data_IF_821909286363
#
_entry.id   IF_821909286363
#
_cell.length_a   1.000
_cell.length_b   1.000
_cell.length_c   1.000
_cell.angle_alpha   90.00
_cell.angle_beta   90.00
_cell.angle_gamma   90.00
#
_symmetry.space_group_name_H-M   'P 1'
#
loop_
_entity.id
_entity.type
_entity.pdbx_description
1 polymer ?
#
# COMPACT_ATOMS: atom_id res chain seq x y z
N UNK A 1 48.13 -22.60 -6.86
CA UNK A 1 47.92 -23.66 -5.91
C UNK A 1 46.87 -24.32 -6.74
N UNK A 2 45.39 -23.49 -6.61
CA UNK A 2 44.30 -24.21 -6.84
C UNK A 2 42.99 -22.95 -7.20
N UNK A 3 42.13 -23.24 -7.28
CA UNK A 3 40.65 -22.41 -7.57
C UNK A 3 39.83 -22.38 -6.54
N UNK A 4 39.26 -21.04 -6.15
CA UNK A 4 38.18 -21.33 -5.25
C UNK A 4 36.71 -20.82 -6.07
N UNK A 5 35.63 -21.53 -5.49
CA UNK A 5 34.18 -21.27 -5.43
C UNK A 5 33.41 -21.00 -4.55
N UNK A 6 32.85 -20.29 -4.40
CA UNK A 6 31.83 -19.77 -3.20
C UNK A 6 30.31 -19.37 -4.06
N UNK A 7 29.79 -20.37 -4.38
CA UNK A 7 27.95 -20.29 -5.33
C UNK A 7 27.14 -19.31 -4.09
N UNK A 8 27.00 -19.17 -3.10
CA UNK A 8 25.84 -18.21 -2.12
C UNK A 8 26.34 -16.83 -2.77
N UNK A 9 27.87 -16.25 -3.45
CA UNK A 9 27.69 -14.78 -3.69
C UNK A 9 28.65 -14.70 -4.61
N UNK A 10 28.18 -16.17 -5.69
CA UNK A 10 28.63 -15.64 -7.26
C UNK A 10 30.39 -15.62 -7.35
N UNK A 11 31.07 -16.28 -6.58
CA UNK A 11 32.64 -16.28 -6.70
C UNK A 11 32.81 -17.33 -7.11
N UNK A 12 33.04 -17.61 -8.75
CA UNK A 12 33.67 -18.67 -9.59
C UNK A 12 34.70 -18.71 -9.91
N UNK A 13 35.39 -19.66 -9.52
CA UNK A 13 36.95 -20.40 -10.05
C UNK A 13 37.78 -19.59 -9.99
N UNK A 14 38.41 -18.78 -8.64
CA UNK A 14 39.16 -17.50 -8.52
C UNK A 14 40.38 -18.07 -8.19
N UNK A 15 41.70 -17.79 -8.79
CA UNK A 15 42.82 -18.16 -8.74
C UNK A 15 43.26 -18.35 -7.04
N UNK A 16 44.16 -19.29 -6.35
CA UNK A 16 44.87 -19.32 -5.28
C UNK A 16 46.36 -19.49 -5.27
N UNK A 17 47.12 -18.58 -5.39
CA UNK A 17 48.34 -18.81 -5.15
C UNK A 17 49.05 -18.51 -3.97
N UNK A 18 50.49 -18.97 -3.93
CA UNK A 18 51.06 -19.20 -2.62
C UNK A 18 51.83 -17.63 -2.58
N UNK A 19 51.55 -17.18 -0.70
CA UNK A 19 51.63 -15.73 -0.73
C UNK A 19 50.64 -14.98 -0.54
N UNK A 20 51.31 -13.92 0.44
CA UNK A 20 49.94 -12.84 0.97
C UNK A 20 50.75 -11.43 0.39
N UNK A 21 51.71 -11.45 -0.25
CA UNK A 21 52.52 -9.93 -0.70
C UNK A 21 50.77 -9.29 -1.83
N UNK A 22 51.19 -7.79 -2.02
CA UNK A 22 50.06 -7.18 -2.69
C UNK A 22 50.49 -7.42 -3.73
N UNK A 23 51.17 -7.99 -4.68
CA UNK A 23 51.05 -8.70 -5.97
C UNK A 23 50.56 -9.69 -6.10
N UNK A 24 50.26 -10.50 -5.34
CA UNK A 24 49.58 -11.77 -5.44
C UNK A 24 48.09 -11.48 -5.14
N UNK A 25 47.94 -10.57 -4.09
CA UNK A 25 46.57 -10.32 -3.86
C UNK A 25 45.49 -9.22 -4.82
N UNK A 26 46.75 -8.93 -5.70
CA UNK A 26 45.90 -8.12 -6.93
C UNK A 26 45.69 -9.17 -8.23
N UNK A 27 46.51 -10.40 -8.11
CA UNK A 27 45.84 -11.42 -9.06
C UNK A 27 44.89 -12.27 -8.34
N UNK A 28 44.14 -12.64 -7.34
CA UNK A 28 43.68 -13.14 -7.05
C UNK A 28 43.36 -13.29 -5.60
N UNK A 29 43.20 -14.85 -4.54
CA UNK A 29 43.30 -15.16 -3.63
C UNK A 29 44.61 -15.83 -2.76
N UNK A 30 45.08 -15.53 -2.35
CA UNK A 30 46.80 -15.71 -1.27
C UNK A 30 46.22 -16.32 -0.62
N UNK A 31 47.19 -17.36 -0.12
CA UNK A 31 47.80 -18.51 0.60
C UNK A 31 48.82 -17.95 1.83
N UNK A 32 48.25 -18.14 2.73
CA UNK A 32 49.32 -17.47 4.08
C UNK A 32 50.29 -18.60 4.24
N UNK A 33 51.63 -17.47 4.14
CA UNK A 33 52.82 -18.70 4.42
C UNK A 33 52.90 -19.02 5.84
N UNK A 34 53.23 -20.12 5.98
CA UNK A 34 53.05 -21.04 7.01
C UNK A 34 51.58 -21.20 7.91
N UNK A 35 50.62 -21.04 7.04
CA UNK A 35 49.15 -22.09 7.27
C UNK A 35 49.55 -22.78 6.87
N UNK A 36 48.31 -24.17 6.73
CA UNK A 36 48.33 -25.63 6.24
C UNK A 36 48.23 -25.15 4.22
N UNK A 37 48.80 -25.66 3.88
CA UNK A 37 48.53 -26.15 2.13
C UNK A 37 47.10 -26.21 2.05
N UNK A 38 46.44 -25.71 1.12
CA UNK A 38 44.82 -25.80 0.89
C UNK A 38 44.78 -27.28 0.22
N UNK A 39 44.93 -28.28 0.64
CA UNK A 39 44.81 -30.09 0.41
C UNK A 39 44.23 -30.79 1.31
N UNK A 40 43.80 -30.15 2.61
CA UNK A 40 42.87 -30.43 3.75
C UNK A 40 43.76 -31.24 4.16
N UNK A 41 43.08 -32.07 5.27
CA UNK A 41 43.90 -33.77 6.57
C UNK A 41 43.29 -33.24 7.81
N UNK A 42 43.82 -34.33 8.58
CA UNK A 42 43.40 -33.80 9.89
C UNK A 42 44.48 -33.40 10.72
N UNK A 43 44.00 -31.92 11.41
CA UNK A 43 45.40 -31.08 11.91
C UNK A 43 45.67 -30.08 10.72
N UNK A 44 44.40 -29.81 9.66
CA UNK A 44 44.89 -28.56 8.99
C UNK A 44 44.67 -27.46 8.86
N UNK A 45 44.80 -26.30 9.25
CA UNK A 45 44.04 -25.15 8.87
C UNK A 45 45.09 -24.13 7.59
N UNK A 46 44.20 -24.01 6.78
CA UNK A 46 44.35 -22.99 5.78
C UNK A 46 44.06 -21.82 5.52
N UNK A 47 45.03 -20.55 5.53
CA UNK A 47 44.39 -19.31 5.74
C UNK A 47 44.16 -19.20 4.27
N UNK A 48 43.72 -18.08 3.29
CA UNK A 48 43.32 -17.69 2.34
C UNK A 48 42.69 -15.83 2.33
N UNK A 49 43.72 -15.10 2.15
CA UNK A 49 42.89 -13.52 1.84
C UNK A 49 43.27 -13.51 0.73
N UNK A 50 42.20 -12.27 0.59
CA UNK A 50 41.71 -11.90 -0.38
C UNK A 50 41.35 -10.08 -0.31
N UNK A 51 41.58 -9.05 -1.50
CA UNK A 51 40.75 -7.88 -1.46
C UNK A 51 39.25 -7.98 -1.23
N UNK A 52 38.91 -6.88 -0.33
CA UNK A 52 37.59 -6.39 -0.60
C UNK A 52 37.31 -5.02 -1.34
N UNK A 53 36.14 -4.83 -2.19
CA UNK A 53 35.97 -3.40 -2.15
C UNK A 53 36.57 -3.08 -3.78
N UNK A 54 37.17 -3.68 -4.75
CA UNK A 54 38.09 -3.42 -5.85
C UNK A 54 36.76 -3.16 -6.84
N UNK A 55 37.07 -2.00 -7.15
CA UNK A 55 36.32 -1.43 -8.78
C UNK A 55 36.66 -2.93 -10.18
N UNK A 56 37.43 -3.25 -10.16
CA UNK A 56 37.53 -4.01 -11.27
C UNK A 56 36.92 -5.87 -10.74
N UNK A 57 37.05 -6.12 -9.71
CA UNK A 57 36.92 -7.57 -9.46
C UNK A 57 36.00 -8.06 -7.97
N UNK A 58 35.13 -8.47 -8.00
CA UNK A 58 34.42 -8.70 -6.64
C UNK A 58 35.06 -9.39 -5.65
N UNK A 59 35.95 -10.47 -5.81
CA UNK A 59 36.98 -11.05 -4.93
C UNK A 59 36.40 -11.47 -3.76
N UNK A 60 36.63 -11.19 -2.37
CA UNK A 60 35.98 -11.38 -1.40
C UNK A 60 35.14 -10.15 -1.00
N UNK A 61 34.91 -9.08 -1.79
CA UNK A 61 33.46 -8.17 -1.22
C UNK A 61 32.19 -8.39 -0.76
N UNK A 62 32.03 -9.51 -0.83
CA UNK A 62 30.52 -9.67 -0.85
C UNK A 62 30.61 -10.93 0.35
N UNK A 63 31.61 -11.36 0.75
CA UNK A 63 32.14 -12.64 1.87
C UNK A 63 31.13 -12.15 3.25
N UNK A 64 30.73 -10.73 3.63
CA UNK A 64 29.91 -10.67 4.76
C UNK A 64 28.66 -10.96 4.68
N UNK A 65 28.11 -11.62 3.31
CA UNK A 65 27.04 -11.94 3.07
C UNK A 65 27.04 -13.29 3.40
N UNK A 66 27.79 -13.74 3.59
CA UNK A 66 27.79 -15.60 3.78
C UNK A 66 27.30 -15.75 5.24
N UNK A 67 26.59 -16.75 5.60
CA UNK A 67 26.21 -17.11 6.93
C UNK A 67 26.65 -18.46 7.46
N UNK A 68 26.70 -19.17 8.54
CA UNK A 68 26.66 -20.88 9.22
C UNK A 68 25.68 -21.38 8.41
N UNK A 69 26.08 -22.52 7.94
CA UNK A 69 25.81 -23.41 7.11
C UNK A 69 26.45 -23.39 5.52
N UNK A 70 26.52 -22.16 4.50
CA UNK A 70 26.91 -21.80 3.46
C UNK A 70 28.22 -22.72 3.30
N UNK A 71 28.49 -22.75 2.19
CA UNK A 71 30.06 -23.79 1.85
C UNK A 71 30.44 -22.74 0.84
N UNK A 72 31.81 -23.85 0.49
CA UNK A 72 32.38 -22.89 -0.31
C UNK A 72 33.27 -24.07 -1.02
N UNK A 73 34.32 -24.22 -2.37
CA UNK A 73 34.99 -25.10 -2.78
C UNK A 73 36.56 -24.92 -3.29
N UNK A 74 37.20 -25.59 -2.96
CA UNK A 74 38.64 -25.59 -3.56
C UNK A 74 39.18 -26.57 -4.22
N UNK A 75 39.83 -26.44 -5.23
CA UNK A 75 40.03 -27.28 -6.39
C UNK A 75 41.59 -27.28 -6.79
N UNK A 76 41.94 -28.24 -5.77
CA UNK A 76 43.43 -28.26 -5.73
C UNK A 76 44.22 -29.57 -6.69
N UNK A 77 44.42 -29.35 -7.70
CA UNK A 77 45.36 -30.81 -8.13
C UNK A 77 43.82 -31.32 -8.67
N UNK A 78 43.46 -32.54 -9.01
CA UNK A 78 42.37 -33.38 -9.13
C UNK A 78 41.49 -33.72 -7.53
N UNK A 79 41.40 -32.67 -6.95
CA UNK A 79 41.01 -32.84 -6.04
C UNK A 79 40.17 -31.58 -6.21
N UNK A 80 38.92 -31.81 -5.63
CA UNK A 80 37.87 -30.87 -5.08
C UNK A 80 36.92 -31.12 -3.51
N UNK A 81 37.29 -30.05 -2.89
CA UNK A 81 37.70 -30.04 -1.15
C UNK A 81 36.06 -29.04 -0.88
N UNK A 82 35.21 -29.36 -0.25
CA UNK A 82 33.99 -28.99 0.22
C UNK A 82 34.23 -28.41 1.67
N UNK A 83 33.62 -27.20 1.93
CA UNK A 83 34.12 -26.90 3.11
C UNK A 83 32.72 -26.04 3.85
N UNK A 84 32.45 -26.14 4.66
CA UNK A 84 31.13 -25.80 5.52
C UNK A 84 30.96 -24.64 6.30
N UNK A 85 30.61 -23.23 6.16
CA UNK A 85 30.89 -22.57 7.35
C UNK A 85 30.06 -22.46 8.41
N UNK A 86 31.03 -22.78 9.75
CA UNK A 86 30.52 -22.61 10.84
C UNK A 86 30.87 -21.53 12.07
N UNK A 87 31.84 -20.71 11.77
CA UNK A 87 32.00 -19.69 11.93
C UNK A 87 32.30 -18.21 11.20
N UNK A 88 31.87 -17.05 11.63
CA UNK A 88 32.12 -15.84 11.34
C UNK A 88 32.67 -15.00 12.17
N UNK A 89 33.66 -14.03 12.09
CA UNK A 89 33.82 -13.32 13.28
C UNK A 89 35.02 -11.74 12.59
N UNK A 90 34.43 -11.03 13.37
CA UNK A 90 35.07 -9.93 12.80
C UNK A 90 35.94 -9.49 13.76
N UNK A 91 37.57 -9.27 13.57
CA UNK A 91 38.96 -9.44 14.50
C UNK A 91 39.49 -8.07 14.05
N UNK A 92 40.36 -7.88 15.13
CA UNK A 92 41.60 -6.28 14.49
C UNK A 92 42.53 -7.22 14.07
N UNK A 93 43.17 -6.61 12.85
CA UNK A 93 43.89 -6.84 12.02
C UNK A 93 45.15 -7.21 13.08
N UNK A 94 45.57 -7.54 14.05
CA UNK A 94 46.88 -8.18 14.57
C UNK A 94 46.05 -9.25 15.67
N UNK A 95 45.08 -9.80 15.38
CA UNK A 95 44.15 -10.90 16.21
C UNK A 95 44.02 -12.22 15.10
N UNK A 96 45.38 -12.83 15.35
CA UNK A 96 45.39 -13.79 14.48
C UNK A 96 45.29 -15.37 15.49
N UNK A 97 45.13 -15.11 16.48
CA UNK A 97 45.20 -16.53 17.78
C UNK A 97 43.53 -17.49 17.09
N UNK A 98 43.13 -17.10 16.51
CA UNK A 98 41.74 -18.09 15.70
C UNK A 98 42.01 -18.45 14.41
N UNK A 99 43.36 -18.47 14.11
CA UNK A 99 44.19 -19.05 12.73
C UNK A 99 45.23 -20.21 13.06
N UNK A 100 44.97 -20.09 13.95
CA UNK A 100 45.92 -21.50 14.28
C UNK A 100 45.25 -23.10 14.07
N UNK A 101 46.38 -23.94 14.11
CA UNK A 101 45.56 -25.09 13.72
C UNK A 101 45.09 -25.55 15.31
N UNK A 102 43.63 -26.29 14.87
CA UNK A 102 43.16 -27.07 15.69
C UNK A 102 42.51 -28.41 15.81
N UNK A 103 42.81 -28.89 17.04
CA UNK A 103 43.48 -30.66 16.60
C UNK A 103 42.55 -31.44 16.59
N UNK A 104 42.50 -32.26 15.41
CA UNK A 104 41.24 -32.81 15.23
C UNK A 104 40.47 -32.22 14.05
N UNK A 105 40.67 -31.02 13.31
CA UNK A 105 40.00 -31.18 12.37
C UNK A 105 40.70 -29.97 11.26
N UNK A 106 39.71 -30.18 10.21
CA UNK A 106 40.49 -29.66 8.55
C UNK A 106 39.55 -28.42 8.54
N UNK A 107 40.35 -27.36 8.60
CA UNK A 107 39.84 -26.16 8.85
C UNK A 107 40.18 -25.38 7.30
N UNK A 108 39.52 -24.33 6.84
CA UNK A 108 40.32 -23.41 6.00
C UNK A 108 39.13 -22.26 6.44
N UNK A 109 40.25 -20.83 6.45
CA UNK A 109 39.50 -19.47 6.93
C UNK A 109 39.82 -18.43 5.62
N UNK A 110 38.81 -17.62 4.83
CA UNK A 110 38.80 -16.78 4.26
C UNK A 110 38.74 -15.53 4.59
N UNK A 111 39.85 -14.81 4.46
CA UNK A 111 39.97 -13.32 5.19
C UNK A 111 40.30 -12.14 4.38
N UNK A 112 39.02 -11.11 4.65
CA UNK A 112 39.02 -9.83 3.67
C UNK A 112 39.04 -8.76 5.10
N UNK A 113 39.50 -7.18 4.18
CA UNK A 113 39.31 -6.45 5.34
C UNK A 113 38.02 -6.07 5.26
N UNK A 114 37.46 -5.42 6.47
CA UNK A 114 36.01 -5.14 6.74
C UNK A 114 36.15 -3.86 7.78
N UNK A 115 34.87 -3.07 8.18
CA UNK A 115 34.00 -2.97 6.25
C UNK A 115 34.72 -2.75 5.77
N UNK A 116 34.13 -3.03 3.90
CA UNK A 116 34.87 -2.80 2.46
C UNK A 116 34.55 -1.37 2.61
N UNK A 117 35.78 -0.44 2.36
CA UNK A 117 36.08 0.90 2.41
C UNK A 117 36.42 1.70 3.61
N UNK A 118 36.27 1.20 4.39
CA UNK A 118 36.90 1.56 5.80
C UNK A 118 37.86 0.66 5.94
N UNK A 119 38.10 -0.79 6.34
CA UNK A 119 39.04 -1.58 6.15
C UNK A 119 40.00 -1.63 7.30
N UNK A 120 39.99 -1.29 8.29
CA UNK A 120 40.12 -1.49 9.91
C UNK A 120 40.00 -2.33 10.76
N UNK A 121 39.02 -3.14 10.09
CA UNK A 121 39.14 -4.66 10.78
C UNK A 121 39.34 -5.93 9.74
N UNK A 122 39.25 -7.08 10.53
CA UNK A 122 38.86 -8.27 9.54
C UNK A 122 37.80 -8.97 9.53
N UNK A 123 37.31 -9.54 8.44
CA UNK A 123 36.16 -10.61 8.26
C UNK A 123 36.88 -11.71 8.27
N UNK A 124 36.84 -12.59 9.18
CA UNK A 124 36.89 -14.61 8.74
C UNK A 124 36.01 -15.06 8.64
N UNK A 125 35.77 -15.53 7.86
CA UNK A 125 34.80 -16.69 7.54
C UNK A 125 35.89 -18.44 7.31
N UNK A 126 35.23 -18.94 8.26
CA UNK A 126 36.36 -19.73 8.95
C UNK A 126 35.04 -21.71 8.09
N UNK A 127 35.26 -22.64 7.40
CA UNK A 127 34.80 -23.27 6.84
C UNK A 127 35.42 -24.71 7.14
N UNK A 128 34.53 -25.69 8.13
CA UNK A 128 34.98 -26.88 8.03
C UNK A 128 34.97 -28.22 7.40
N UNK A 129 36.00 -28.73 6.61
CA UNK A 129 35.61 -29.81 5.85
C UNK A 129 34.17 -30.64 5.94
N UNK A 130 33.68 -30.72 4.59
CA UNK A 130 32.76 -32.14 4.65
C UNK A 130 32.78 -33.17 3.38
N UNK A 131 32.08 -34.38 3.85
CA UNK A 131 32.16 -35.02 2.24
C UNK A 131 31.11 -33.94 1.26
N UNK A 132 31.81 -34.63 -0.26
CA UNK A 132 31.16 -34.21 -1.33
C UNK A 132 30.06 -35.07 -1.87
N UNK A 133 29.58 -35.97 -1.09
CA UNK A 133 28.46 -37.09 -1.43
C UNK A 133 27.29 -36.69 -1.38
N UNK A 134 26.72 -35.22 -0.72
CA UNK A 134 26.21 -34.69 -0.45
C UNK A 134 25.58 -33.47 -1.50
N UNK A 135 24.99 -33.14 -2.49
CA UNK A 135 25.16 -32.03 -3.27
C UNK A 135 23.76 -31.34 -2.65
N UNK A 136 24.07 -30.53 -1.03
CA UNK A 136 22.94 -29.83 -0.75
C UNK A 136 22.44 -29.15 -1.55
N UNK A 137 20.47 -28.90 -1.18
CA UNK A 137 19.57 -28.18 -1.97
C UNK A 137 19.86 -26.46 -1.39
N UNK A 138 20.90 -26.11 -0.81
CA UNK A 138 21.50 -24.88 -0.14
C UNK A 138 22.41 -24.91 -0.72
N UNK A 139 23.03 -25.22 -2.42
CA UNK A 139 24.23 -24.93 -2.91
C UNK A 139 23.35 -24.28 -4.13
N UNK A 140 22.15 -24.29 -3.75
CA UNK A 140 21.01 -23.55 -5.18
C UNK A 140 21.13 -22.14 -4.13
N UNK A 141 21.18 -21.25 -4.55
CA UNK A 141 21.27 -19.51 -4.14
C UNK A 141 19.58 -19.06 -4.52
N UNK A 142 19.11 -19.62 -3.27
CA UNK A 142 18.31 -18.96 -2.92
C UNK A 142 17.75 -17.86 -1.64
N UNK A 143 18.50 -17.22 -1.82
CA UNK A 143 18.84 -15.99 -1.27
C UNK A 143 17.52 -14.90 -1.19
N UNK A 144 16.80 -14.41 -0.78
CA UNK A 144 15.32 -13.23 -0.98
C UNK A 144 16.10 -12.36 -1.97
N UNK A 145 15.58 -12.10 -2.82
CA UNK A 145 16.08 -11.05 -3.67
C UNK A 145 15.71 -9.48 -3.43
N UNK A 146 14.86 -9.76 -2.09
CA UNK A 146 14.44 -8.74 -1.69
C UNK A 146 14.51 -8.23 -0.57
N UNK A 147 15.21 -7.49 -0.10
CA UNK A 147 15.89 -6.83 0.65
C UNK A 147 14.51 -5.80 1.81
N UNK A 148 15.11 -5.70 2.52
CA UNK A 148 14.17 -4.80 3.70
C UNK A 148 13.79 -3.62 2.99
N UNK A 149 14.56 -2.87 2.32
CA UNK A 149 14.31 -1.40 1.70
C UNK A 149 13.33 -1.95 1.04
N UNK A 150 12.84 -2.70 -0.05
CA UNK A 150 11.93 -3.04 -1.03
C UNK A 150 10.80 -3.55 -0.42
N UNK A 151 10.13 -3.90 0.55
CA UNK A 151 9.47 -4.12 1.64
C UNK A 151 8.76 -2.75 2.07
N UNK A 152 9.81 -1.85 2.97
CA UNK A 152 9.33 -0.87 3.02
C UNK A 152 9.02 0.05 1.67
N UNK A 153 9.68 0.30 0.77
CA UNK A 153 9.27 1.24 -0.52
C UNK A 153 7.67 1.03 -0.90
N UNK A 154 7.06 -0.63 -0.82
CA UNK A 154 6.09 -1.03 -1.42
C UNK A 154 4.83 -0.60 -0.60
N UNK A 155 5.40 -0.82 0.85
CA UNK A 155 4.34 -0.47 1.91
C UNK A 155 4.36 1.50 1.71
N UNK A 156 5.16 1.81 1.72
CA UNK A 156 5.03 3.33 1.33
C UNK A 156 4.35 3.42 0.47
N UNK A 157 4.56 2.94 -0.68
CA UNK A 157 3.52 3.52 -1.94
C UNK A 157 2.10 2.94 -1.79
N UNK A 158 1.83 1.93 -1.13
CA UNK A 158 0.47 1.75 -1.01
C UNK A 158 -0.14 2.26 0.12
N UNK A 159 0.50 2.85 1.14
CA UNK A 159 -0.26 3.88 1.91
C UNK A 159 -0.25 5.24 1.16
N UNK A 160 0.35 5.16 0.44
CA UNK A 160 0.35 6.83 -0.64
C UNK A 160 -0.90 6.82 -1.38
N UNK A 161 -1.11 5.50 -2.15
CA UNK A 161 -2.40 5.85 -3.47
C UNK A 161 -3.28 5.29 -2.23
N UNK A 162 -3.62 4.43 -0.90
CA UNK A 162 -4.58 4.78 -0.16
C UNK A 162 -5.13 6.61 0.42
N UNK A 163 -3.99 6.87 0.64
CA UNK A 163 -4.33 8.38 1.18
C UNK A 163 -4.57 9.22 -0.39
N UNK A 164 -4.43 9.20 -1.01
CA UNK A 164 -4.96 10.23 -2.43
C UNK A 164 -6.06 9.58 -2.68
N UNK A 165 -6.38 8.11 -2.59
CA UNK A 165 -7.93 7.53 -3.00
C UNK A 165 -9.14 8.50 -2.13
N UNK A 166 -8.33 8.50 -0.67
CA UNK A 166 -9.39 9.24 0.13
C UNK A 166 -9.66 10.23 0.20
N UNK A 167 -8.29 11.29 -0.16
CA UNK A 167 -8.08 12.62 -0.71
C UNK A 167 -9.78 12.77 -1.90
N UNK A 168 -9.27 11.89 -3.04
CA UNK A 168 -10.05 11.99 -4.44
C UNK A 168 -11.57 11.80 -3.89
N UNK A 169 -11.95 10.85 -2.73
CA UNK A 169 -13.42 10.50 -2.44
C UNK A 169 -13.70 11.85 -1.60
N UNK A 170 -13.01 12.19 -0.48
CA UNK A 170 -13.58 13.76 -0.35
C UNK A 170 -13.80 14.42 -0.66
N UNK A 171 -13.14 14.68 -2.02
CA UNK A 171 -13.30 15.67 -3.47
C UNK A 171 -14.65 15.36 -4.31
N UNK A 172 -14.67 14.26 -4.39
CA UNK A 172 -15.78 13.99 -5.28
C UNK A 172 -17.37 13.32 -4.24
N UNK A 173 -16.45 13.42 -2.69
CA UNK A 173 -17.65 12.89 -1.98
C UNK A 173 -18.99 13.71 -1.64
N UNK A 174 -20.45 13.08 -1.88
CA UNK A 174 -21.41 13.69 -1.44
C UNK A 174 -21.77 15.08 -2.42
N UNK A 175 -22.08 15.07 -3.63
CA UNK A 175 -23.31 16.14 -4.21
C UNK A 175 -24.57 15.23 -4.25
N UNK A 176 -25.13 15.17 -3.19
CA UNK A 176 -26.33 14.24 -2.65
C UNK A 176 -27.40 14.89 -3.85
N UNK A 177 -28.44 13.88 -4.31
CA UNK A 177 -29.05 14.05 -5.49
C UNK A 177 -30.21 14.36 -4.30
N UNK A 178 -31.12 15.41 -5.03
CA UNK A 178 -31.99 15.42 -4.47
C UNK A 178 -33.54 15.33 -5.32
N UNK A 179 -34.64 14.46 -5.24
CA UNK A 179 -35.58 14.52 -5.92
C UNK A 179 -36.77 14.90 -4.84
N UNK A 180 -38.03 15.23 -6.62
CA UNK A 180 -38.47 16.26 -6.20
C UNK A 180 -40.15 15.84 -7.11
N UNK A 181 -40.50 15.23 -7.11
CA UNK A 181 -42.32 14.82 -7.67
C UNK A 181 -42.81 16.38 -8.05
N UNK A 182 -43.38 15.85 -9.72
CA UNK A 182 -44.48 16.49 -10.44
C UNK A 182 -44.93 16.03 -11.42
N UNK A 183 -46.06 16.57 -11.93
CA UNK A 183 -46.26 15.72 -13.18
C UNK A 183 -46.08 16.56 -14.53
N UNK A 184 -45.22 17.34 -14.56
CA UNK A 184 -44.22 17.67 -16.11
C UNK A 184 -42.39 18.08 -15.21
N UNK A 185 -41.82 17.53 -16.34
CA UNK A 185 -40.58 17.57 -16.26
C UNK A 185 -40.15 19.44 -15.83
N UNK A 186 -39.60 19.60 -14.61
CA UNK A 186 -38.97 20.85 -14.14
C UNK A 186 -37.86 21.21 -14.47
N UNK A 187 -37.03 22.00 -15.27
CA UNK A 187 -35.47 21.97 -15.77
C UNK A 187 -35.65 23.47 -15.12
N UNK A 188 -36.44 24.15 -14.92
CA UNK A 188 -36.12 25.89 -14.03
C UNK A 188 -37.15 26.17 -13.26
N UNK A 189 -37.09 25.35 -11.93
CA UNK A 189 -38.25 25.20 -10.74
C UNK A 189 -38.26 26.93 -10.45
N UNK A 190 -39.41 27.06 -9.85
CA UNK A 190 -39.90 28.15 -9.23
C UNK A 190 -40.41 28.13 -8.28
N UNK A 191 -41.03 28.42 -7.36
CA UNK A 191 -41.95 28.43 -6.24
C UNK A 191 -43.15 28.05 -6.68
N UNK A 192 -44.10 28.66 -7.73
CA UNK A 192 -45.27 28.41 -8.66
C UNK A 192 -45.32 26.95 -8.78
N UNK A 193 -44.26 26.17 -8.97
CA UNK A 193 -44.17 25.23 -9.95
C UNK A 193 -44.13 23.85 -8.83
N UNK A 194 -44.34 23.86 -7.39
CA UNK A 194 -44.54 23.12 -6.55
C UNK A 194 -44.17 23.30 -5.05
N UNK A 195 -44.91 24.28 -4.77
CA UNK A 195 -45.10 25.17 -3.94
C UNK A 195 -45.94 23.72 -2.88
N UNK A 196 -45.63 22.82 -1.99
CA UNK A 196 -46.41 22.35 -1.41
C UNK A 196 -46.04 23.23 0.35
N UNK A 197 -47.45 22.38 0.97
CA UNK A 197 -47.35 22.76 2.30
C UNK A 197 -47.09 21.52 3.01
N UNK A 198 -45.85 21.40 4.07
CA UNK A 198 -45.14 20.30 4.59
C UNK A 198 -45.09 20.82 5.99
N UNK A 199 -44.07 19.85 6.75
CA UNK A 199 -43.69 20.29 8.01
C UNK A 199 -42.77 21.49 8.33
N UNK A 200 -42.07 21.93 6.65
CA UNK A 200 -41.29 23.65 7.35
C UNK A 200 -42.35 24.60 6.55
N UNK A 201 -43.53 24.73 6.63
CA UNK A 201 -44.35 25.24 5.91
C UNK A 201 -44.30 25.47 4.35
N UNK A 202 -44.70 26.32 4.06
CA UNK A 202 -44.80 26.35 2.52
C UNK A 202 -43.51 26.58 1.95
N UNK A 203 -43.26 25.87 0.51
CA UNK A 203 -42.04 25.65 0.16
C UNK A 203 -42.10 24.99 -1.26
N UNK A 204 -40.85 24.59 -1.76
CA UNK A 204 -40.40 23.79 -2.97
C UNK A 204 -39.91 22.75 -2.18
N UNK A 205 -40.38 21.29 -1.82
CA UNK A 205 -39.66 20.36 -1.18
C UNK A 205 -38.76 19.29 -1.83
N UNK A 206 -37.67 18.92 -1.80
CA UNK A 206 -36.94 18.11 -2.25
C UNK A 206 -36.86 16.98 -1.17
N UNK A 207 -36.46 15.91 -1.60
CA UNK A 207 -35.81 14.78 -0.71
C UNK A 207 -34.38 14.18 -0.78
N UNK A 208 -33.73 13.54 -0.24
CA UNK A 208 -32.27 12.92 -0.37
C UNK A 208 -32.50 11.43 -0.61
N UNK A 209 -33.41 11.08 -0.87
CA UNK A 209 -33.90 9.59 -0.51
C UNK A 209 -34.68 9.29 -1.96
N UNK A 210 -34.21 8.64 -2.84
CA UNK A 210 -34.90 8.20 -4.02
C UNK A 210 -36.46 6.78 -3.76
N UNK A 211 -36.38 6.49 -2.30
CA UNK A 211 -37.35 6.21 -1.81
C UNK A 211 -38.70 6.71 -1.22
N UNK A 212 -38.44 7.82 -0.87
CA UNK A 212 -39.15 8.56 0.07
C UNK A 212 -40.21 9.60 -1.25
N UNK A 213 -38.99 9.58 -1.96
CA UNK A 213 -40.06 10.55 -3.43
C UNK A 213 -40.71 9.49 -4.08
N UNK A 214 -40.16 7.88 -4.25
CA UNK A 214 -41.34 7.26 -4.82
C UNK A 214 -42.83 6.97 -4.05
N UNK A 215 -42.54 7.03 -2.32
CA UNK A 215 -43.41 7.49 -1.73
C UNK A 215 -44.93 8.77 -2.07
N UNK A 216 -43.66 9.66 -1.62
CA UNK A 216 -44.43 10.67 -2.34
C UNK A 216 -45.47 11.16 -3.79
N UNK A 217 -44.71 10.46 -5.04
CA UNK A 217 -45.37 9.81 -6.11
C UNK A 217 -46.70 9.35 -6.26
N UNK A 218 -46.71 8.31 -5.20
CA UNK A 218 -47.88 7.12 -5.06
C UNK A 218 -49.14 8.18 -4.08
N UNK A 219 -48.33 8.61 -3.08
CA UNK A 219 -49.24 9.95 -2.68
C UNK A 219 -50.02 10.71 -2.83
N UNK A 220 -48.91 11.41 -3.82
CA UNK A 220 -49.87 12.46 -4.77
C UNK A 220 -50.44 12.11 -5.90
N UNK A 221 -50.58 11.08 -6.87
CA UNK A 221 -51.31 9.97 -7.73
C UNK A 221 -52.78 9.95 -6.91
N UNK A 222 -52.68 9.39 -5.58
CA UNK A 222 -53.58 8.96 -4.91
C UNK A 222 -54.62 10.55 -4.73
N UNK A 223 -53.73 11.65 -4.05
CA UNK A 223 -54.42 12.59 -4.10
C UNK A 223 -55.33 13.36 -4.92
N UNK A 224 -54.47 13.45 -6.57
CA UNK A 224 -54.75 14.06 -7.66
C UNK A 224 -56.15 13.22 -8.30
N UNK A 225 -56.28 11.49 -7.57
CA UNK A 225 -56.87 10.78 -8.59
C UNK A 225 -56.38 10.09 -9.81
N UNK A 226 -55.00 10.34 -10.35
CA UNK A 226 -54.48 10.12 -11.47
C UNK A 226 -53.31 9.00 -10.82
N UNK A 227 -53.01 8.44 -12.11
CA UNK A 227 -51.93 7.63 -12.44
C UNK A 227 -51.15 7.65 -11.91
N UNK A 228 -50.08 6.98 -11.44
CA UNK A 228 -48.54 7.05 -10.92
C UNK A 228 -47.88 6.93 -11.37
N UNK A 229 -47.96 6.47 -12.89
CA UNK A 229 -47.47 6.40 -13.78
C UNK A 229 -47.26 7.80 -15.39
N UNK A 230 -48.29 8.74 -14.91
CA UNK A 230 -48.57 9.98 -15.60
C UNK A 230 -47.32 11.10 -14.38
N UNK A 231 -46.56 10.51 -13.49
CA UNK A 231 -46.29 11.68 -12.23
C UNK A 231 -44.59 11.17 -12.60
N UNK A 232 -43.89 12.56 -12.38
CA UNK A 232 -42.25 12.74 -12.77
C UNK A 232 -41.65 12.79 -11.47
N UNK A 233 -40.12 12.08 -11.70
CA UNK A 233 -39.24 12.18 -10.62
C UNK A 233 -38.29 13.33 -10.90
N UNK A 234 -38.04 14.60 -10.72
CA UNK A 234 -37.00 15.58 -11.32
C UNK A 234 -36.21 15.40 -10.09
N UNK A 235 -34.60 15.32 -10.64
CA UNK A 235 -33.52 15.05 -10.18
C UNK A 235 -32.64 16.45 -10.26
N UNK A 236 -32.29 16.99 -8.74
CA UNK A 236 -31.66 18.09 -8.69
C UNK A 236 -30.29 17.71 -8.18
N UNK A 237 -29.49 18.88 -8.33
CA UNK A 237 -28.06 18.66 -7.15
C UNK A 237 -28.21 19.99 -6.32
N UNK A 238 -28.20 20.20 -5.72
CA UNK A 238 -27.84 21.57 -4.71
C UNK A 238 -26.25 21.45 -4.83
N UNK A 239 -25.78 23.16 -5.58
CA UNK A 239 -24.55 23.29 -5.47
C UNK A 239 -24.01 23.88 -4.36
N UNK A 240 -22.61 24.22 -3.84
CA UNK A 240 -22.67 24.73 -2.92
C UNK A 240 -23.04 26.35 -2.82
N UNK A 241 -23.74 26.20 -1.44
CA UNK A 241 -24.63 27.29 -1.20
C UNK A 241 -23.52 28.14 -0.10
N UNK A 242 -23.06 29.25 -1.05
CA UNK A 242 -22.15 30.36 -0.13
C UNK A 242 -23.10 31.64 -0.06
N UNK A 243 -23.07 31.92 0.84
CA UNK A 243 -24.05 33.63 1.28
C UNK A 243 -25.74 33.15 1.51
N UNK A 244 -26.14 32.29 1.07
CA UNK A 244 -27.97 31.49 1.46
C UNK A 244 -28.11 31.46 2.92
N UNK A 245 -29.16 32.40 3.09
CA UNK A 245 -29.71 32.44 4.43
C UNK A 245 -30.19 30.53 4.54
N UNK A 246 -29.79 29.82 5.89
CA UNK A 246 -30.13 28.67 5.42
C UNK A 246 -30.53 27.89 7.05
N UNK A 247 -31.21 26.94 7.78
CA UNK A 247 -31.72 26.49 8.85
C UNK A 247 -31.28 25.09 8.39
N UNK A 248 -30.35 24.26 9.16
CA UNK A 248 -30.40 22.50 9.56
C UNK A 248 -30.54 22.02 10.68
N UNK A 249 -31.33 21.55 10.64
CA UNK A 249 -31.62 20.67 11.99
C UNK A 249 -31.00 19.16 11.34
N UNK A 250 -30.29 18.64 11.82
CA UNK A 250 -29.27 17.45 11.98
C UNK A 250 -30.23 16.49 12.65
N UNK A 251 -31.01 16.46 13.62
CA UNK A 251 -32.01 15.62 14.35
C UNK A 251 -33.24 16.10 14.61
N UNK A 252 -34.39 15.32 15.01
CA UNK A 252 -35.47 15.68 15.47
C UNK A 252 -35.60 16.37 16.87
N UNK A 253 -35.06 16.89 17.46
CA UNK A 253 -34.37 17.76 18.69
C UNK A 253 -35.50 18.44 19.30
N UNK A 254 -35.55 19.31 20.18
CA UNK A 254 -36.19 20.07 21.05
C UNK A 254 -36.14 21.35 20.26
N UNK A 255 -35.04 21.65 19.84
CA UNK A 255 -35.24 22.94 18.48
C UNK A 255 -35.73 22.29 17.67
N UNK A 256 -36.08 21.40 17.36
CA UNK A 256 -36.78 20.99 15.50
C UNK A 256 -38.17 21.08 16.27
N UNK A 257 -38.92 20.62 17.20
CA UNK A 257 -40.17 20.91 17.84
C UNK A 257 -40.39 22.15 17.98
N UNK A 258 -39.49 22.86 18.82
CA UNK A 258 -39.84 24.42 18.63
C UNK A 258 -39.92 25.07 17.23
N UNK A 259 -39.06 24.62 17.10
CA UNK A 259 -39.13 25.16 15.19
C UNK A 259 -40.48 25.33 14.48
N UNK A 260 -41.05 24.03 14.74
CA UNK A 260 -42.50 23.45 13.97
C UNK A 260 -43.76 23.94 14.70
N UNK A 261 -43.49 24.09 16.30
CA UNK A 261 -44.86 24.42 17.13
C UNK A 261 -44.63 26.26 17.52
N UNK A 262 -43.21 27.23 16.92
CA UNK A 262 -43.25 28.36 17.15
C UNK A 262 -43.71 28.56 15.39
N UNK A 263 -43.59 27.93 14.33
CA UNK A 263 -43.93 28.62 13.26
C UNK A 263 -45.11 27.89 13.03
N UNK A 264 -45.82 27.19 13.90
CA UNK A 264 -47.22 26.61 13.36
C UNK A 264 -48.02 26.45 11.91
N UNK A 265 -46.58 25.83 10.85
CA UNK A 265 -46.72 25.79 9.69
C UNK A 265 -46.62 26.72 8.50
N UNK A 266 -46.88 28.21 9.08
CA UNK A 266 -46.75 29.37 8.66
C UNK A 266 -45.29 30.38 8.59
N UNK A 267 -44.79 29.96 7.23
CA UNK A 267 -43.51 31.08 6.90
C UNK A 267 -42.55 30.81 8.21
N UNK A 268 -41.67 30.31 8.16
CA UNK A 268 -40.03 30.79 7.89
C UNK A 268 -39.64 31.68 7.15
N UNK A 269 -40.11 33.00 7.06
CA UNK A 269 -39.73 33.85 5.73
C UNK A 269 -38.10 34.02 6.03
N UNK A 270 -37.38 34.09 7.04
CA UNK A 270 -35.59 34.22 7.40
C UNK A 270 -35.28 33.49 6.61
N UNK A 271 -35.26 32.44 6.46
CA UNK A 271 -34.25 31.48 6.13
C UNK A 271 -34.84 30.73 4.23
N UNK A 272 -34.27 31.18 3.11
CA UNK A 272 -34.29 30.91 1.85
C UNK A 272 -34.43 29.33 2.10
N UNK A 273 -33.67 28.46 2.83
CA UNK A 273 -33.51 26.93 2.82
C UNK A 273 -33.40 26.78 4.39
N UNK A 274 -34.64 25.49 4.09
CA UNK A 274 -35.01 25.12 5.69
C UNK A 274 -34.53 23.03 5.35
N UNK A 275 -33.63 22.95 6.00
CA UNK A 275 -33.22 21.31 5.74
C UNK A 275 -33.27 20.54 7.24
N UNK A 276 -34.49 19.29 7.23
CA UNK A 276 -34.56 18.46 8.27
C UNK A 276 -34.88 17.11 7.84
N UNK A 277 -34.75 16.37 9.48
CA UNK A 277 -34.41 14.87 8.94
C UNK A 277 -36.27 14.37 9.12
N UNK A 278 -36.50 13.47 8.26
CA UNK A 278 -37.96 12.42 8.15
C UNK A 278 -37.41 11.17 8.70
N UNK A 279 -38.67 10.57 9.34
CA UNK A 279 -38.54 9.28 9.77
C UNK A 279 -39.02 8.51 8.89
N UNK A 280 -37.97 7.59 8.00
CA UNK A 280 -38.98 6.63 7.18
C UNK A 280 -38.27 5.30 8.03
N UNK A 281 -38.90 4.27 7.86
CA UNK A 281 -38.48 2.94 8.89
C UNK A 281 -37.34 1.88 8.51
N UNK A 282 -36.14 2.75 7.26
CA UNK A 282 -35.18 2.20 6.99
C UNK A 282 -33.83 3.19 7.29
N UNK A 283 -33.69 4.34 7.94
CA UNK A 283 -32.54 5.21 7.24
C UNK A 283 -33.16 6.59 7.81
N UNK A 284 -32.47 7.19 8.00
CA UNK A 284 -32.31 8.92 8.30
C UNK A 284 -32.36 9.34 6.78
N UNK A 285 -33.57 10.49 6.56
CA UNK A 285 -33.47 10.82 5.19
C UNK A 285 -33.47 12.08 5.21
N UNK A 286 -32.99 13.31 4.68
CA UNK A 286 -33.36 14.43 4.94
C UNK A 286 -34.16 15.13 3.92
N UNK A 287 -35.31 16.19 4.17
CA UNK A 287 -36.00 16.83 3.19
C UNK A 287 -35.71 18.13 3.42
N UNK A 288 -35.77 18.95 2.14
CA UNK A 288 -34.95 20.09 1.82
C UNK A 288 -36.38 21.18 1.63
N UNK A 289 -36.51 22.37 2.40
CA UNK A 289 -37.69 23.26 1.72
C UNK A 289 -36.92 24.33 1.32
N UNK A 290 -37.10 24.14 0.09
CA UNK A 290 -36.68 25.79 -0.75
C UNK A 290 -37.91 27.20 -0.64
N UNK A 291 -37.64 28.31 0.05
CA UNK A 291 -38.67 29.33 0.27
C UNK A 291 -38.34 30.21 -0.73
N UNK A 292 -37.35 30.86 -1.13
CA UNK A 292 -37.09 32.05 -2.13
C UNK A 292 -36.63 31.87 -3.02
N UNK A 293 -36.98 32.53 -4.78
CA UNK A 293 -36.56 32.28 -5.61
C UNK A 293 -34.64 32.17 -5.38
N UNK A 294 -34.29 32.97 -4.79
CA UNK A 294 -32.48 33.02 -4.70
C UNK A 294 -32.06 31.37 -4.51
N UNK A 295 -33.11 30.68 -4.01
CA UNK A 295 -32.54 29.47 -3.46
C UNK A 295 -32.44 28.18 -4.26
N UNK A 296 -33.44 28.65 -5.62
CA UNK A 296 -33.12 28.11 -6.75
C UNK A 296 -32.14 28.20 -7.65
N UNK A 297 -30.88 29.08 -7.57
CA UNK A 297 -30.07 30.25 -8.44
C UNK A 297 -28.80 28.26 -7.88
N UNK A 298 -28.80 27.92 -6.56
CA UNK A 298 -28.27 26.91 -5.99
C UNK A 298 -28.60 25.28 -6.64
N UNK A 299 -29.95 25.49 -7.45
CA UNK A 299 -30.63 24.45 -7.35
C UNK A 299 -30.47 23.58 -8.55
N UNK A 300 -29.16 22.80 -9.55
CA UNK A 300 -29.30 22.48 -10.52
C UNK A 300 -29.78 21.18 -11.20
N UNK A 301 -30.70 21.33 -12.01
CA UNK A 301 -31.11 19.95 -12.71
C UNK A 301 -29.97 19.08 -13.10
N UNK A 302 -30.58 17.93 -13.28
CA UNK A 302 -29.57 16.44 -13.88
C UNK A 302 -30.59 15.86 -14.62
N UNK A 303 -31.98 15.06 -14.03
CA UNK A 303 -32.51 14.33 -15.51
C UNK A 303 -33.86 14.15 -14.39
N UNK A 304 -34.85 13.41 -15.42
CA UNK A 304 -35.79 13.16 -14.92
C UNK A 304 -36.34 11.73 -14.87
N UNK A 305 -36.44 11.18 -14.25
CA UNK A 305 -37.17 9.82 -13.98
C UNK A 305 -38.53 9.22 -14.63
N UNK A 306 -38.76 8.29 -15.24
CA UNK A 306 -40.46 7.86 -14.73
C UNK A 306 -40.48 6.67 -13.98
N UNK A 307 -41.51 5.90 -13.51
CA UNK A 307 -41.41 4.99 -12.45
C UNK A 307 -41.62 3.74 -13.81
N UNK A 308 -42.14 4.19 -14.90
CA UNK A 308 -41.64 2.98 -15.74
C UNK A 308 -40.35 2.38 -16.54
N UNK A 309 -39.28 3.50 -16.60
CA UNK A 309 -38.06 3.33 -16.67
C UNK A 309 -37.26 2.65 -15.81
N UNK A 310 -37.62 2.68 -14.17
CA UNK A 310 -36.95 2.33 -13.21
C UNK A 310 -37.01 0.61 -13.34
N UNK A 311 -38.41 0.22 -13.56
CA UNK A 311 -38.64 -1.47 -14.05
C UNK A 311 -37.84 -2.19 -15.09
N UNK A 312 -37.49 -1.37 -16.11
CA UNK A 312 -36.53 -2.08 -17.12
C UNK A 312 -35.14 -2.08 -17.59
N UNK A 313 -34.46 -1.28 -16.19
CA UNK A 313 -33.15 -1.18 -16.08
C UNK A 313 -32.37 -2.90 -15.71
N UNK A 314 -32.09 -4.02 -16.90
CA UNK A 314 -31.85 -4.91 -16.82
C UNK A 314 -31.18 -5.14 -18.37
N UNK A 315 -30.98 -4.04 -19.60
CA UNK A 315 -30.95 -3.71 -20.38
C UNK A 315 -29.38 -3.15 -20.62
N UNK A 316 -28.55 -4.01 -20.64
CA UNK A 316 -27.35 -3.06 -21.13
C UNK A 316 -27.45 -2.47 -22.30
N UNK A 317 -26.64 -1.31 -22.33
CA UNK A 317 -26.29 -0.30 -23.48
C UNK A 317 -24.50 -0.47 -23.74
N UNK A 318 -24.24 -0.83 -24.29
CA UNK A 318 -22.63 -1.06 -25.14
C UNK A 318 -21.91 0.65 -25.31
#
# INVERSE_FOLDING_TARGET
MGFITIPQIKVNDIPIYHGDSETILGLGVGHVPQSSLPIGGNNTHAVLPAHSGRVNDTLFTNLDKLKNGDVFYLHVLDLTLKYKIDDIRIVAPNQVSSLSIEKGRDLVTLVTCYPTGINNKRLLVTGERVPISKVLPQEKVQRNQFGYNFWVMLGSGLLLLLGLLYLLWLLLGSRHKLYHVADRKIEEPKLSDGQLRGEFGEGFYLTDSKKLANQWLDEQAHKKNQNPDELLINVYRLKKIKNLSRWIFKDKTENWQHYILEKQGYGDEKHALVVGPVFTSDKKVMQYALKTEEAFEHLKYIKCLNKNKSKKGGGRID
#
